data_IF_005298917560
#
_entry.id   IF_005298917560
#
_cell.length_a   1.000
_cell.length_b   1.000
_cell.length_c   1.000
_cell.angle_alpha   90.00
_cell.angle_beta   90.00
_cell.angle_gamma   90.00
#
_symmetry.space_group_name_H-M   'P 1'
#
loop_
_entity.id
_entity.type
_entity.pdbx_description
1 polymer ?
#
# COMPACT_ATOMS: atom_id res chain seq x y z
N UNK A 1 7.59 -8.15 14.95
CA UNK A 1 8.45 -8.09 15.80
C UNK A 1 8.27 -8.66 17.06
N UNK A 2 9.05 -9.22 17.87
CA UNK A 2 8.68 -9.93 19.09
C UNK A 2 7.46 -8.40 20.22
N UNK A 3 8.29 -7.76 20.50
CA UNK A 3 7.52 -6.73 21.31
C UNK A 3 6.19 -6.40 20.65
N UNK A 4 5.98 -5.72 19.80
CA UNK A 4 4.38 -6.24 19.07
C UNK A 4 3.51 -7.23 19.35
N UNK A 5 4.34 -8.71 19.44
CA UNK A 5 3.71 -9.79 19.92
C UNK A 5 3.06 -9.60 21.18
N UNK A 6 3.89 -9.06 22.13
CA UNK A 6 4.27 -9.25 23.56
C UNK A 6 2.71 -8.35 24.02
N UNK A 7 2.70 -6.72 22.91
CA UNK A 7 1.63 -5.73 23.08
C UNK A 7 0.42 -6.60 22.95
N UNK A 8 0.61 -7.20 21.77
CA UNK A 8 -1.07 -7.93 21.52
C UNK A 8 -1.71 -9.05 22.71
N UNK A 9 -0.53 -9.90 22.85
CA UNK A 9 -0.93 -10.99 23.85
C UNK A 9 -1.55 -9.86 25.38
N UNK A 10 -0.44 -9.02 25.83
CA UNK A 10 -1.34 -8.21 27.24
C UNK A 10 -2.84 -7.86 26.74
N UNK A 11 -2.59 -7.62 25.49
CA UNK A 11 -4.17 -6.45 24.87
C UNK A 11 -5.35 -7.95 24.64
N UNK A 12 -4.80 -9.21 24.47
CA UNK A 12 -5.53 -10.43 24.42
C UNK A 12 -5.82 -10.92 25.71
N UNK A 13 -4.77 -10.71 27.10
CA UNK A 13 -4.82 -11.20 28.08
C UNK A 13 -6.62 -10.41 28.93
N UNK A 14 -6.06 -8.79 28.39
CA UNK A 14 -7.01 -8.02 29.14
C UNK A 14 -8.71 -7.92 28.72
N UNK A 15 -8.64 -8.46 27.50
CA UNK A 15 -9.89 -8.69 26.54
C UNK A 15 -10.65 -9.83 26.81
N UNK A 16 -9.94 -11.06 27.95
CA UNK A 16 -10.30 -12.54 27.77
C UNK A 16 -10.31 -13.43 26.63
N UNK A 17 -9.69 -12.84 25.22
CA UNK A 17 -10.06 -13.57 24.00
C UNK A 17 -8.41 -13.45 23.55
N UNK A 18 -8.61 -14.76 22.55
CA UNK A 18 -7.25 -14.62 21.34
C UNK A 18 -7.18 -13.79 20.76
N UNK A 19 -6.04 -13.23 20.14
CA UNK A 19 -6.08 -11.70 19.39
C UNK A 19 -5.42 -12.51 18.01
N UNK A 20 -6.05 -12.56 16.78
CA UNK A 20 -5.46 -13.09 15.87
C UNK A 20 -4.72 -12.13 14.67
N UNK A 21 -3.33 -12.71 14.67
CA UNK A 21 -1.87 -12.23 13.86
C UNK A 21 -1.76 -12.52 12.85
N UNK A 22 -1.58 -11.39 11.61
CA UNK A 22 -0.83 -11.51 10.42
C UNK A 22 -0.01 -11.48 10.47
N UNK A 23 1.25 -11.83 9.95
CA UNK A 23 2.68 -11.90 9.96
C UNK A 23 2.89 -10.89 8.76
N UNK A 24 3.57 -9.71 8.54
CA UNK A 24 4.06 -8.99 7.53
C UNK A 24 5.08 -9.11 7.16
N UNK A 25 5.36 -9.23 5.85
CA UNK A 25 6.76 -10.07 5.17
C UNK A 25 7.19 -9.36 4.30
N UNK A 26 8.60 -8.97 4.27
CA UNK A 26 9.35 -7.89 3.37
C UNK A 26 9.46 -8.14 1.84
N UNK A 27 9.08 -8.82 1.53
CA UNK A 27 9.83 -9.30 -0.30
C UNK A 27 9.94 -7.75 -1.05
N UNK A 28 10.98 -6.84 -0.91
CA UNK A 28 11.30 -6.24 -1.10
C UNK A 28 11.11 -4.57 -1.10
N UNK A 29 10.13 -4.02 -0.72
CA UNK A 29 9.45 -2.63 -0.33
C UNK A 29 10.62 -1.89 0.34
N UNK A 30 11.34 -3.02 1.32
CA UNK A 30 11.81 -2.26 2.58
C UNK A 30 11.90 -1.01 3.20
N UNK A 31 10.15 -1.33 3.68
CA UNK A 31 9.54 -0.95 4.48
C UNK A 31 8.81 -1.28 5.76
N UNK A 32 8.21 -2.46 5.76
CA UNK A 32 8.18 -3.11 7.26
C UNK A 32 7.91 -4.89 6.97
N UNK A 33 7.71 -5.70 7.47
CA UNK A 33 7.81 -7.01 7.66
C UNK A 33 9.27 -7.42 8.36
N UNK A 34 9.05 -8.85 7.95
CA UNK A 34 10.10 -9.63 8.67
C UNK A 34 10.53 -9.85 7.27
N UNK A 35 12.19 -9.95 6.90
CA UNK A 35 12.81 -10.25 5.59
C UNK A 35 12.97 -11.49 5.28
N UNK A 36 12.53 -12.73 6.02
CA UNK A 36 13.31 -14.35 5.42
C UNK A 36 11.83 -14.87 5.95
N UNK A 37 11.75 -15.92 5.29
CA UNK A 37 11.01 -17.04 5.58
C UNK A 37 11.14 -17.38 7.01
N UNK A 38 12.34 -17.55 7.45
CA UNK A 38 12.87 -17.99 8.92
C UNK A 38 12.66 -17.24 10.18
N UNK A 39 12.50 -16.04 9.88
CA UNK A 39 11.61 -14.95 11.16
C UNK A 39 10.30 -14.99 11.12
N UNK A 40 9.78 -15.30 9.80
CA UNK A 40 8.38 -15.45 9.91
C UNK A 40 7.72 -17.08 10.55
N UNK A 41 8.48 -17.79 10.49
CA UNK A 41 8.19 -19.14 11.20
C UNK A 41 8.68 -19.13 12.18
N UNK A 42 9.95 -18.14 13.18
CA UNK A 42 9.41 -18.03 14.43
C UNK A 42 8.62 -17.04 14.84
N UNK A 43 7.90 -16.22 13.79
CA UNK A 43 7.05 -15.58 15.02
C UNK A 43 5.42 -16.07 15.41
N UNK A 44 5.71 -16.92 13.77
CA UNK A 44 4.23 -17.60 13.65
C UNK A 44 4.53 -18.92 14.66
N UNK A 45 5.55 -19.39 15.20
CA UNK A 45 5.77 -20.65 16.67
C UNK A 45 5.31 -19.76 17.61
N UNK A 46 5.92 -18.19 17.86
CA UNK A 46 6.04 -17.65 19.01
C UNK A 46 4.39 -17.09 19.08
N UNK A 47 3.86 -17.07 18.31
CA UNK A 47 2.09 -16.40 18.51
C UNK A 47 1.60 -17.82 18.80
N UNK A 48 1.79 -19.55 17.94
CA UNK A 48 1.21 -20.25 18.61
C UNK A 48 1.23 -20.70 20.21
N UNK A 49 2.36 -20.30 20.73
CA UNK A 49 3.18 -20.78 21.91
C UNK A 49 2.65 -19.61 23.03
N UNK A 50 1.47 -18.93 22.79
CA UNK A 50 1.00 -18.01 23.12
C UNK A 50 -0.11 -18.23 23.78
N UNK A 51 -0.97 -17.91 24.77
CA UNK A 51 -2.30 -18.52 25.04
C UNK A 51 -3.45 -17.34 24.70
N UNK A 52 -2.93 -15.95 24.67
CA UNK A 52 -3.48 -15.01 24.00
C UNK A 52 -3.82 -14.56 22.69
N UNK A 53 -2.68 -15.03 21.82
CA UNK A 53 -2.80 -15.15 20.33
C UNK A 53 -3.16 -16.46 19.58
N UNK A 54 -3.20 -16.27 18.53
CA UNK A 54 -3.75 -16.97 17.12
C UNK A 54 -3.25 -16.69 16.32
N UNK A 55 -2.42 -17.31 15.12
CA UNK A 55 -1.98 -17.27 13.85
C UNK A 55 -3.03 -17.13 12.71
N UNK A 56 -3.05 -15.90 12.10
CA UNK A 56 -4.08 -15.94 10.82
C UNK A 56 -3.69 -16.04 9.95
N UNK A 57 -2.31 -15.90 9.61
CA UNK A 57 -1.25 -15.97 8.40
C UNK A 57 -0.18 -14.76 7.84
N UNK A 58 -0.12 -14.62 6.46
CA UNK A 58 0.71 -13.56 6.00
C UNK A 58 0.12 -12.38 5.16
N UNK A 59 0.98 -11.52 5.62
CA UNK A 59 0.88 -10.26 4.72
C UNK A 59 2.09 -10.08 3.86
N UNK A 60 1.90 -9.53 2.40
CA UNK A 60 2.63 -9.22 1.75
C UNK A 60 2.43 -7.93 0.73
N UNK A 61 3.09 -6.86 0.48
CA UNK A 61 3.00 -5.95 -0.53
C UNK A 61 4.18 -6.24 -1.07
N UNK A 62 4.35 -6.93 -2.57
CA UNK A 62 5.18 -6.53 -3.29
C UNK A 62 5.88 -5.45 -3.75
N UNK A 63 6.93 -5.54 -4.41
CA UNK A 63 7.02 -4.33 -5.51
C UNK A 63 6.73 -5.03 -6.81
N UNK A 64 6.13 -4.01 -8.13
CA UNK A 64 5.84 -4.84 -9.06
C UNK A 64 6.54 -6.31 -10.21
N UNK A 65 8.14 -6.17 -9.45
CA UNK A 65 8.71 -7.24 -10.31
C UNK A 65 9.33 -8.06 -8.96
N UNK A 66 8.78 -8.28 -7.72
CA UNK A 66 9.22 -8.83 -6.46
C UNK A 66 8.49 -10.30 -6.44
N UNK A 67 7.43 -10.35 -7.29
CA UNK A 67 6.58 -11.29 -7.72
C UNK A 67 6.92 -13.16 -7.19
N UNK A 68 7.90 -13.11 -7.96
CA UNK A 68 9.25 -14.32 -8.11
C UNK A 68 9.44 -14.63 -6.41
N UNK A 69 10.10 -13.79 -5.98
CA UNK A 69 10.50 -13.34 -4.42
C UNK A 69 9.65 -13.39 -3.39
N UNK A 70 8.21 -12.98 -3.89
CA UNK A 70 6.99 -12.97 -2.80
C UNK A 70 6.79 -14.68 -2.97
N UNK A 71 6.67 -15.24 -4.05
CA UNK A 71 6.47 -17.07 -3.96
C UNK A 71 7.17 -17.78 -3.48
N UNK A 72 8.66 -17.20 -3.73
CA UNK A 72 9.77 -18.07 -2.78
C UNK A 72 9.70 -18.02 -1.33
N UNK A 73 9.51 -16.87 -0.99
CA UNK A 73 9.24 -16.38 0.51
C UNK A 73 7.77 -17.47 1.11
N UNK A 74 6.70 -17.03 0.56
CA UNK A 74 5.37 -17.78 0.74
C UNK A 74 5.76 -19.25 1.14
N UNK A 75 6.13 -19.68 -0.09
CA UNK A 75 6.49 -21.30 -0.24
C UNK A 75 6.75 -22.06 0.84
N UNK A 76 8.87 -21.36 1.36
CA UNK A 76 9.25 -21.64 2.52
C UNK A 76 8.63 -21.57 3.60
N UNK A 77 8.18 -20.45 3.99
CA UNK A 77 7.20 -19.65 5.31
C UNK A 77 6.26 -20.61 5.67
N UNK A 78 5.36 -21.42 4.82
CA UNK A 78 4.21 -22.30 4.64
C UNK A 78 4.98 -23.83 4.49
N UNK A 79 5.83 -24.00 4.22
CA UNK A 79 6.85 -24.84 3.91
C UNK A 79 6.91 -25.28 6.12
N UNK A 80 7.69 -24.09 6.41
CA UNK A 80 8.34 -23.86 7.53
C UNK A 80 7.12 -24.08 8.75
N UNK A 81 5.78 -23.55 8.40
CA UNK A 81 5.10 -23.56 9.85
C UNK A 81 4.02 -24.93 9.70
N UNK A 82 4.28 -25.93 8.82
CA UNK A 82 3.67 -27.03 8.61
C UNK A 82 4.12 -27.88 9.23
N UNK A 83 5.24 -27.82 9.96
CA UNK A 83 5.77 -28.61 11.11
C UNK A 83 5.33 -28.50 12.24
N UNK A 84 4.92 -27.19 12.49
CA UNK A 84 3.98 -26.59 13.38
C UNK A 84 2.41 -26.86 13.75
N UNK A 85 2.39 -27.06 12.75
CA UNK A 85 0.62 -27.87 12.82
C UNK A 85 0.16 -26.64 12.41
N UNK A 86 0.57 -25.27 11.41
CA UNK A 86 -0.17 -24.50 11.06
C UNK A 86 -0.56 -23.97 9.63
N UNK A 87 -1.65 -23.50 9.54
CA UNK A 87 -2.15 -23.26 8.65
C UNK A 87 -2.40 -22.12 8.08
N UNK A 88 -1.72 -20.89 7.30
CA UNK A 88 -2.19 -20.09 6.99
C UNK A 88 -4.30 -19.61 6.41
N UNK A 89 -4.76 -18.87 7.69
CA UNK A 89 -6.30 -18.55 7.28
C UNK A 89 -6.22 -17.38 5.85
N UNK A 90 -5.29 -16.70 6.20
CA UNK A 90 -4.97 -15.46 5.61
C UNK A 90 -3.72 -15.27 4.71
N UNK A 91 -3.59 -15.30 3.49
CA UNK A 91 -2.49 -14.96 2.25
C UNK A 91 -2.94 -13.37 1.99
N UNK A 92 -2.54 -12.27 2.33
CA UNK A 92 -2.94 -11.04 1.98
C UNK A 92 -1.30 -10.48 0.93
N UNK A 93 -2.42 -10.23 -0.02
CA UNK A 93 -1.15 -9.28 -0.94
C UNK A 93 -1.96 -7.63 -0.60
N UNK A 94 -1.05 -6.67 -1.60
CA UNK A 94 -1.34 -5.45 -1.95
C UNK A 94 -0.66 -5.03 -2.54
N UNK A 95 -0.98 -3.57 -2.84
CA UNK A 95 -1.62 -2.23 -2.92
C UNK A 95 -2.22 -2.39 -4.48
N UNK A 96 -2.97 -1.27 -4.94
CA UNK A 96 -3.68 -0.40 -5.89
C UNK A 96 -2.35 -0.71 -7.46
N UNK A 97 -1.71 -0.10 -7.41
CA UNK A 97 -0.71 -0.48 -8.42
C UNK A 97 -0.27 -1.86 -8.91
N UNK A 98 -0.56 -3.00 -7.72
CA UNK A 98 -0.47 -4.50 -8.26
C UNK A 98 -1.82 -5.20 -8.51
N UNK A 99 -2.54 -4.51 -8.70
CA UNK A 99 -4.52 -5.23 -9.21
C UNK A 99 -3.89 -5.90 -10.31
N UNK A 100 -3.37 -5.86 -11.56
CA UNK A 100 -3.20 -6.52 -12.49
C UNK A 100 -2.65 -7.94 -12.48
N UNK A 101 -1.66 -7.58 -11.22
CA UNK A 101 -0.57 -8.56 -10.87
C UNK A 101 -1.19 -9.40 -9.67
N UNK A 102 -2.79 -9.40 -9.32
CA UNK A 102 -3.00 -9.16 -7.79
C UNK A 102 -2.70 -11.32 -7.77
N UNK A 103 -2.89 -11.87 -9.12
CA UNK A 103 -3.36 -13.67 -9.13
C UNK A 103 -1.56 -14.41 -9.32
N UNK A 104 -0.86 -13.21 -9.19
CA UNK A 104 0.56 -14.11 -9.58
C UNK A 104 1.07 -14.97 -8.09
N UNK A 105 0.71 -14.67 -6.94
CA UNK A 105 1.19 -15.43 -5.74
C UNK A 105 -0.27 -16.30 -5.56
N UNK A 106 0.25 -17.61 -5.93
CA UNK A 106 -0.71 -18.92 -5.35
C UNK A 106 -0.71 -18.78 -4.16
N UNK A 107 -1.85 -19.18 -3.87
CA UNK A 107 -2.18 -19.11 -2.24
C UNK A 107 -2.65 -18.22 -1.90
N UNK A 108 -2.28 -16.99 -2.31
CA UNK A 108 -3.14 -15.31 -2.04
C UNK A 108 -4.67 -16.09 -1.87
N UNK A 109 -5.47 -15.03 -0.85
CA UNK A 109 -6.64 -15.69 -0.48
C UNK A 109 -7.44 -14.00 -0.57
N UNK A 110 -6.25 -13.15 -0.42
CA UNK A 110 -7.41 -11.72 -0.86
C UNK A 110 -6.31 -10.94 -1.14
N UNK A 111 -6.19 -9.52 -2.23
CA UNK A 111 -5.54 -8.54 -2.20
C UNK A 111 -6.12 -6.98 -1.51
N UNK A 112 -4.94 -6.09 -1.01
CA UNK A 112 -5.44 -5.17 -0.38
C UNK A 112 -5.37 -4.37 -1.36
N UNK A 113 -6.30 -3.51 -2.27
CA UNK A 113 -6.92 -2.13 -2.77
C UNK A 113 -7.13 -1.34 -2.20
N UNK A 114 -6.91 -0.06 -2.35
CA UNK A 114 -7.49 1.01 -1.46
C UNK A 114 -7.82 2.29 -2.62
N UNK A 115 -6.61 2.88 -3.29
CA UNK A 115 -6.96 3.81 -4.14
C UNK A 115 -7.72 3.75 -5.21
N UNK A 116 -7.52 2.45 -5.71
CA UNK A 116 -9.19 1.63 -6.73
C UNK A 116 -10.17 2.63 -6.55
N UNK A 117 -11.03 2.92 -5.52
CA UNK A 117 -11.72 3.26 -5.65
C UNK A 117 -11.94 4.50 -6.31
N UNK A 118 -11.16 5.81 -6.27
CA UNK A 118 -10.97 6.65 -6.85
C UNK A 118 -10.19 7.09 -8.44
N UNK A 119 -9.17 6.09 -8.20
CA UNK A 119 -7.79 5.99 -8.92
C UNK A 119 -7.69 7.81 -8.70
N UNK A 120 -5.93 7.41 -9.81
CA UNK A 120 -5.16 8.81 -9.34
C UNK A 120 -4.16 8.58 -10.76
N UNK A 121 -3.61 9.60 -10.91
CA UNK A 121 -2.02 10.11 -12.28
C UNK A 121 -1.20 8.75 -11.41
N UNK A 122 -1.20 8.21 -10.28
CA UNK A 122 -0.48 7.18 -10.38
C UNK A 122 -0.69 5.63 -10.45
N UNK A 123 -1.91 5.72 -10.30
CA UNK A 123 -2.82 4.26 -10.96
C UNK A 123 -2.45 4.39 -12.43
N UNK A 124 -2.92 5.33 -13.07
CA UNK A 124 -2.24 5.79 -14.85
C UNK A 124 -0.95 5.10 -15.02
N UNK A 125 0.06 5.93 -14.25
CA UNK A 125 1.67 5.23 -14.40
C UNK A 125 1.91 4.08 -14.41
N UNK A 126 1.06 3.70 -13.13
CA UNK A 126 1.04 1.89 -12.99
C UNK A 126 0.31 0.94 -13.88
N UNK A 127 -0.40 1.89 -15.33
CA UNK A 127 -0.95 0.90 -16.98
C UNK A 127 -2.11 0.28 -15.57
N UNK A 128 -2.98 0.45 -14.44
CA UNK A 128 -4.13 -0.19 -13.90
C UNK A 128 -5.33 0.95 -13.85
N UNK A 129 -5.22 1.97 -14.70
CA UNK A 129 -6.00 2.68 -14.63
C UNK A 129 -5.85 3.75 -15.75
N UNK A 130 -6.98 4.21 -16.35
CA UNK A 130 -7.30 5.21 -17.21
C UNK A 130 -7.72 6.62 -16.63
N UNK A 131 -7.81 7.62 -17.30
CA UNK A 131 -8.24 9.01 -16.84
C UNK A 131 -9.66 8.95 -16.89
N UNK A 132 -10.42 8.08 -17.34
CA UNK A 132 -12.05 7.70 -17.26
C UNK A 132 -12.00 7.35 -16.02
N UNK A 133 -11.21 6.28 -15.44
CA UNK A 133 -11.68 5.40 -14.36
C UNK A 133 -11.17 6.95 -13.19
N UNK A 134 -10.92 7.51 -13.55
CA UNK A 134 -10.44 8.78 -12.18
C UNK A 134 -12.20 9.58 -12.06
N UNK A 135 -12.49 9.06 -10.98
CA UNK A 135 -13.53 9.56 -10.33
C UNK A 135 -13.44 10.87 -9.72
N UNK A 136 -12.44 11.50 -9.29
CA UNK A 136 -12.52 12.78 -8.56
C UNK A 136 -11.14 13.77 -9.58
N UNK A 137 -12.47 15.10 -9.48
CA UNK A 137 -11.86 16.01 -9.96
C UNK A 137 -11.98 17.41 -9.29
N UNK A 138 -10.93 18.55 -9.04
CA UNK A 138 -11.16 19.74 -8.43
C UNK A 138 -11.54 20.86 -9.42
N UNK A 139 -12.82 21.59 -9.27
CA UNK A 139 -12.70 22.64 -9.86
C UNK A 139 -11.74 23.81 -9.63
N UNK A 140 -10.98 24.69 -10.31
CA UNK A 140 -10.31 25.64 -10.00
C UNK A 140 -10.48 26.66 -11.11
N UNK A 141 -10.47 27.95 -9.84
CA UNK A 141 -9.96 28.94 -11.21
C UNK A 141 -8.76 29.73 -11.25
N UNK A 142 -8.73 30.27 -12.28
CA UNK A 142 -6.99 31.04 -12.54
C UNK A 142 -6.97 31.97 -11.97
N UNK A 143 -6.94 32.69 -10.49
CA UNK A 143 -7.20 33.98 -10.20
C UNK A 143 -6.33 34.96 -10.05
N UNK A 144 -5.22 35.05 -11.42
CA UNK A 144 -4.11 35.26 -11.19
C UNK A 144 -3.34 35.10 -12.75
N UNK A 145 -3.04 35.92 -13.33
CA UNK A 145 -2.13 35.58 -14.52
C UNK A 145 -1.37 36.80 -14.81
N UNK A 146 0.10 36.74 -14.79
CA UNK A 146 1.01 37.48 -15.29
C UNK A 146 1.95 36.97 -16.30
N UNK A 147 1.86 37.59 -17.18
CA UNK A 147 2.25 37.27 -18.37
C UNK A 147 2.00 36.24 -18.81
N UNK A 148 2.67 35.36 -20.28
CA UNK A 148 1.94 33.96 -20.58
C UNK A 148 2.33 32.99 -20.34
N UNK A 149 3.75 33.31 -19.41
CA UNK A 149 4.13 31.86 -19.22
C UNK A 149 3.95 31.52 -17.58
N UNK A 150 3.08 32.27 -16.48
CA UNK A 150 2.62 32.45 -15.33
C UNK A 150 1.16 32.05 -15.49
N UNK A 151 0.59 31.50 -14.49
CA UNK A 151 -0.92 31.43 -13.76
C UNK A 151 -1.12 30.74 -12.45
N UNK A 152 -1.89 31.31 -11.94
CA UNK A 152 -2.30 30.81 -10.53
C UNK A 152 -3.54 30.43 -10.39
N UNK A 153 -4.03 29.37 -9.79
CA UNK A 153 -5.01 28.49 -9.57
C UNK A 153 -5.35 28.66 -7.86
N UNK A 154 -6.41 28.89 -7.58
CA UNK A 154 -7.03 28.36 -6.02
C UNK A 154 -7.08 27.26 -5.84
N UNK A 155 -6.37 26.72 -5.94
CA UNK A 155 -6.35 24.79 -5.60
C UNK A 155 -4.95 24.80 -5.26
N UNK A 156 -4.51 24.87 -3.74
CA UNK A 156 -3.34 24.89 -3.33
C UNK A 156 -2.93 23.67 -2.82
N UNK A 157 -1.84 23.20 -1.56
CA UNK A 157 -1.65 22.13 -0.78
C UNK A 157 -3.04 21.54 0.40
N UNK A 158 -4.39 22.16 0.18
CA UNK A 158 -5.04 21.95 1.15
C UNK A 158 -6.30 21.47 0.39
N UNK A 159 -5.96 21.48 -0.79
CA UNK A 159 -7.15 20.95 -1.57
C UNK A 159 -6.86 19.76 -3.03
N UNK A 160 -5.37 20.43 -3.21
CA UNK A 160 -4.83 18.91 -4.26
C UNK A 160 -3.33 18.02 -3.07
N UNK A 161 -3.32 16.92 -3.63
CA UNK A 161 -2.34 15.99 -2.66
C UNK A 161 -0.49 16.90 -3.13
N UNK A 162 -0.02 16.69 -2.23
CA UNK A 162 1.45 16.85 -2.38
C UNK A 162 2.06 15.61 -2.28
N UNK A 163 1.85 14.50 -1.94
CA UNK A 163 2.55 13.25 -2.69
C UNK A 163 2.13 12.90 -4.30
N UNK A 164 3.48 13.47 -4.98
CA UNK A 164 3.28 13.35 -6.67
C UNK A 164 3.51 11.75 -6.92
N UNK A 165 3.93 10.94 -5.90
CA UNK A 165 4.18 9.27 -6.43
C UNK A 165 5.06 9.40 -7.43
N UNK A 166 6.56 10.25 -7.36
CA UNK A 166 7.61 10.21 -8.45
C UNK A 166 7.37 11.17 -9.75
N UNK A 167 6.01 11.84 -10.19
CA UNK A 167 5.62 11.88 -11.08
C UNK A 167 5.75 13.48 -10.96
N UNK A 168 6.12 14.23 -12.29
CA UNK A 168 6.17 15.37 -12.69
C UNK A 168 4.67 16.83 -12.63
N UNK A 169 4.73 17.40 -11.84
CA UNK A 169 3.62 18.14 -11.11
C UNK A 169 2.49 17.60 -10.31
N UNK A 170 2.06 18.33 -9.66
CA UNK A 170 0.68 18.32 -8.81
C UNK A 170 -0.32 17.78 -9.06
N UNK A 171 -0.67 17.78 -10.30
CA UNK A 171 -2.06 17.32 -10.67
C UNK A 171 -2.33 16.99 -12.42
N UNK A 172 -3.37 16.67 -13.22
CA UNK A 172 -3.34 17.05 -14.42
C UNK A 172 -4.20 17.95 -14.46
N UNK A 173 -4.09 19.26 -15.87
CA UNK A 173 -5.26 20.02 -16.01
C UNK A 173 -6.02 19.52 -17.17
N UNK A 174 -7.38 19.27 -17.44
CA UNK A 174 -7.93 18.47 -18.09
C UNK A 174 -7.79 19.39 -19.36
N UNK A 175 -8.65 20.43 -19.36
CA UNK A 175 -8.84 21.40 -20.40
C UNK A 175 -6.90 21.76 -20.93
N UNK A 176 -5.65 21.86 -20.31
CA UNK A 176 -4.84 21.99 -20.94
C UNK A 176 -3.83 21.62 -20.12
N UNK A 177 -3.91 19.87 -21.03
CA UNK A 177 -2.92 18.55 -20.09
C UNK A 177 -1.18 19.13 -20.23
N UNK A 178 -1.17 20.29 -21.19
CA UNK A 178 0.21 20.33 -21.04
C UNK A 178 0.68 21.65 -20.09
N UNK A 179 -0.09 22.32 -19.80
CA UNK A 179 0.29 23.03 -18.71
C UNK A 179 0.49 22.39 -17.00
N UNK A 180 1.60 22.67 -16.31
CA UNK A 180 1.58 21.95 -15.05
C UNK A 180 1.30 22.75 -14.16
N UNK A 181 0.95 21.54 -12.85
CA UNK A 181 0.97 22.61 -11.29
C UNK A 181 2.40 22.48 -10.76
N UNK A 182 2.96 23.51 -10.84
CA UNK A 182 4.83 22.66 -10.57
C UNK A 182 4.81 23.06 -9.03
N UNK A 183 4.24 24.18 -7.88
CA UNK A 183 4.09 24.25 -7.11
C UNK A 183 2.98 24.64 -6.36
N UNK A 184 3.05 24.58 -4.67
CA UNK A 184 1.68 25.02 -3.91
C UNK A 184 2.10 26.07 -2.98
N UNK A 185 1.13 26.96 -2.60
CA UNK A 185 0.76 27.26 -1.54
C UNK A 185 -0.35 26.85 -0.99
N UNK A 186 -1.03 27.21 0.31
CA UNK A 186 -1.48 26.76 1.19
C UNK A 186 -3.22 26.46 0.12
N UNK A 187 -3.36 27.82 -0.48
CA UNK A 187 -4.67 27.87 -1.10
C UNK A 187 -4.62 28.07 -2.91
N UNK A 188 -3.54 28.07 -3.15
CA UNK A 188 -2.83 28.36 -4.48
C UNK A 188 -1.56 27.55 -4.89
N UNK A 189 -2.38 26.62 -6.18
CA UNK A 189 -1.49 26.26 -7.48
C UNK A 189 -0.40 27.28 -8.18
N UNK A 190 1.00 27.27 -8.83
CA UNK A 190 1.87 27.46 -9.59
C UNK A 190 1.64 27.14 -10.28
N UNK A 191 0.96 27.51 -11.76
CA UNK A 191 0.83 27.05 -13.22
C UNK A 191 2.16 27.62 -14.36
N UNK A 192 2.69 26.73 -15.07
CA UNK A 192 3.68 27.05 -16.12
C UNK A 192 3.63 26.45 -16.84
#
# INVERSE_FOLDING_TARGET
>A
NPVTLETYASAGQLAGRRVPVVIECDTGRKRAGVETAREAVQLAKAIKDNDHLSFGGFLFYPTEQSWPETQKFHDEAVAGIRDLGLVPAIVSTGGSPNLVNMGKLRGATEHRAGTYIFNDRMQMAAGVATLDDCALAVFATVVSRAGPERGIVDAGSKTLTSDVGGLDGHGLILEHPQARIKGFAEEHGFLD
#
